data_IF_493857290365
#
_entry.id   IF_493857290365
#
_cell.length_a   1.000
_cell.length_b   1.000
_cell.length_c   1.000
_cell.angle_alpha   90.00
_cell.angle_beta   90.00
_cell.angle_gamma   90.00
#
_symmetry.space_group_name_H-M   'P 1'
#
loop_
_entity.id
_entity.type
_entity.pdbx_description
1 polymer ?
#
# COMPACT_ATOMS: atom_id res chain seq x y z
N UNK A 1 -3.65 23.20 14.39
CA UNK A 1 -4.04 22.10 13.52
C UNK A 1 -3.17 21.22 12.55
N UNK A 2 -3.26 19.90 12.33
CA UNK A 2 -2.44 19.62 11.16
C UNK A 2 -2.16 19.60 10.07
N UNK A 3 -1.27 19.89 9.39
CA UNK A 3 -0.97 19.75 7.67
C UNK A 3 -1.77 18.38 6.93
N UNK A 4 -2.32 18.90 6.31
CA UNK A 4 -2.76 18.26 5.43
C UNK A 4 -1.93 17.85 4.38
N UNK A 5 -1.47 16.77 3.84
CA UNK A 5 -0.39 16.06 3.13
C UNK A 5 -1.26 16.46 1.84
N UNK A 6 -2.70 16.17 1.39
CA UNK A 6 -2.94 16.53 0.31
C UNK A 6 -4.24 17.63 0.35
N UNK A 7 -3.85 18.70 -0.64
CA UNK A 7 -4.61 20.18 0.07
C UNK A 7 -6.35 19.83 -0.68
N UNK A 8 -6.64 18.98 -1.04
CA UNK A 8 -7.88 19.34 -2.13
C UNK A 8 -8.07 17.98 -1.00
N UNK A 9 -9.70 18.06 -0.82
CA UNK A 9 -10.36 16.69 -0.30
C UNK A 9 -10.74 16.21 -1.70
N UNK A 10 -10.20 14.75 -1.53
CA UNK A 10 -10.38 13.69 -2.92
C UNK A 10 -11.77 12.84 -2.18
N UNK A 11 -12.39 12.52 -3.32
CA UNK A 11 -13.71 12.02 -3.91
C UNK A 11 -12.85 10.46 -3.34
N UNK A 12 -13.31 9.48 -2.74
CA UNK A 12 -13.03 8.15 -2.93
C UNK A 12 -14.39 7.44 -4.04
N UNK A 13 -13.67 6.03 -4.14
CA UNK A 13 -14.53 5.44 -5.22
C UNK A 13 -15.91 5.03 -5.22
N UNK A 14 -16.06 5.39 -3.35
CA UNK A 14 -17.53 5.54 -2.78
C UNK A 14 -17.94 6.59 -3.23
N UNK A 15 -17.60 7.98 -3.38
CA UNK A 15 -17.95 9.06 -3.25
C UNK A 15 -17.59 10.69 -1.94
N UNK A 16 -17.03 9.26 -0.98
CA UNK A 16 -16.97 10.20 0.18
C UNK A 16 -15.31 11.34 0.15
N UNK A 17 -15.65 12.13 1.04
CA UNK A 17 -14.39 13.10 0.78
C UNK A 17 -13.31 12.50 1.53
N UNK A 18 -12.39 12.41 1.15
CA UNK A 18 -11.06 12.21 2.01
C UNK A 18 -9.96 12.66 2.06
N UNK A 19 -9.08 13.34 3.15
CA UNK A 19 -8.05 13.30 2.59
C UNK A 19 -7.08 12.61 3.50
N UNK A 20 -5.38 12.68 2.85
CA UNK A 20 -4.24 12.39 3.80
C UNK A 20 -4.16 13.02 4.80
N UNK A 21 -3.85 12.56 6.56
CA UNK A 21 -2.87 13.21 7.48
C UNK A 21 -1.27 13.76 6.87
N UNK A 22 -0.66 14.53 7.81
CA UNK A 22 0.73 14.62 7.14
C UNK A 22 1.29 13.44 8.07
N UNK A 23 1.92 12.12 7.65
CA UNK A 23 2.46 11.27 8.44
C UNK A 23 3.81 11.95 9.17
N UNK A 24 4.75 13.14 7.84
CA UNK A 24 6.08 13.77 8.94
C UNK A 24 5.29 13.86 10.21
N UNK A 25 4.60 14.62 10.29
CA UNK A 25 4.24 15.32 11.52
C UNK A 25 4.03 14.38 12.73
N UNK A 26 5.18 14.67 13.55
CA UNK A 26 4.59 13.47 14.75
C UNK A 26 3.74 13.59 15.85
N UNK A 27 3.05 14.72 15.98
CA UNK A 27 1.80 15.10 16.24
C UNK A 27 0.71 14.21 15.70
N UNK A 28 0.72 14.46 14.42
CA UNK A 28 0.10 13.81 13.42
C UNK A 28 0.24 12.01 13.47
N UNK A 29 1.13 11.76 13.57
CA UNK A 29 1.34 10.34 13.89
C UNK A 29 0.96 9.81 15.17
N UNK A 30 0.73 10.53 16.21
CA UNK A 30 0.68 9.92 17.55
C UNK A 30 -1.19 10.33 17.52
N UNK A 31 -1.94 11.16 16.83
CA UNK A 31 -3.37 11.22 16.92
C UNK A 31 -3.88 10.01 16.26
N UNK A 32 -3.21 9.72 14.96
CA UNK A 32 -3.66 9.31 13.60
C UNK A 32 -3.59 7.60 14.54
N UNK A 33 -2.32 7.30 15.55
CA UNK A 33 -2.37 6.06 16.44
C UNK A 33 -3.53 6.23 17.51
N UNK A 34 -3.38 7.08 18.04
CA UNK A 34 -4.43 7.17 19.33
C UNK A 34 -6.43 6.96 18.73
N UNK A 35 -6.19 7.38 17.69
CA UNK A 35 -7.65 7.07 17.47
C UNK A 35 -7.45 5.12 16.59
N UNK A 36 -6.79 4.46 16.48
CA UNK A 36 -6.30 3.44 15.79
C UNK A 36 -6.82 2.70 17.33
N UNK A 37 -6.01 2.89 17.81
CA UNK A 37 -5.86 2.54 19.42
C UNK A 37 -7.33 2.61 20.52
N UNK A 38 -7.68 3.78 19.94
CA UNK A 38 -9.64 4.41 21.09
C UNK A 38 -10.41 3.35 20.33
N UNK A 39 -10.04 3.25 19.33
CA UNK A 39 -11.37 2.58 18.55
C UNK A 39 -11.40 1.47 17.97
N UNK A 40 -9.98 1.28 17.66
CA UNK A 40 -10.19 -0.85 17.09
C UNK A 40 -9.17 -1.38 18.16
N UNK A 41 -7.90 -1.17 18.43
CA UNK A 41 -6.93 -2.11 19.22
C UNK A 41 -7.26 -2.03 20.55
N UNK A 42 -7.08 -1.09 21.42
CA UNK A 42 -7.87 -1.19 22.86
C UNK A 42 -9.05 -1.56 23.18
N UNK A 43 -10.22 -1.16 22.17
CA UNK A 43 -11.75 -1.43 22.30
C UNK A 43 -11.75 -2.97 21.67
N UNK A 44 -11.03 -3.97 21.09
CA UNK A 44 -11.00 -5.28 20.52
C UNK A 44 -10.12 -5.92 21.45
N UNK A 45 -9.59 -5.50 22.43
CA UNK A 45 -9.04 -6.15 23.33
C UNK A 45 -7.36 -6.83 22.97
N UNK A 46 -7.03 -5.68 22.13
CA UNK A 46 -5.72 -6.13 21.58
C UNK A 46 -6.19 -7.44 20.55
N UNK A 47 -7.11 -7.91 20.00
CA UNK A 47 -7.67 -9.20 18.88
C UNK A 47 -7.20 -8.83 17.52
N UNK A 48 -6.43 -7.69 17.57
CA UNK A 48 -5.86 -7.29 16.18
C UNK A 48 -4.63 -7.95 15.89
N UNK A 49 -3.94 -8.61 15.41
CA UNK A 49 -2.88 -9.70 15.29
C UNK A 49 -1.96 -9.01 13.89
N UNK A 50 -2.70 -7.96 12.87
CA UNK A 50 -2.19 -7.47 12.05
C UNK A 50 -3.33 -6.16 11.23
N UNK A 51 -2.16 -5.41 10.48
CA UNK A 51 -2.60 -4.33 9.96
C UNK A 51 -2.68 -4.51 8.63
N UNK A 52 -3.72 -4.18 7.53
CA UNK A 52 -3.75 -3.84 6.54
C UNK A 52 -3.80 -2.55 6.32
N UNK A 53 -2.37 -1.92 5.43
CA UNK A 53 -2.61 0.04 5.52
C UNK A 53 -2.48 -0.43 3.61
N UNK A 54 -4.01 -0.56 2.93
CA UNK A 54 -4.66 -0.40 1.99
C UNK A 54 -4.07 1.47 1.59
N UNK A 55 -4.34 1.63 0.46
CA UNK A 55 -4.25 3.45 -0.20
C UNK A 55 -2.91 3.69 0.83
N UNK A 56 -1.80 3.18 0.75
CA UNK A 56 -0.61 4.29 1.56
C UNK A 56 0.45 4.64 1.09
N UNK A 57 -0.06 4.35 -0.45
CA UNK A 57 1.04 5.68 -1.17
C UNK A 57 1.43 7.31 -0.65
N UNK A 58 0.66 8.18 -0.40
CA UNK A 58 -1.03 7.81 -0.74
C UNK A 58 -1.23 8.05 -1.71
N UNK A 59 -2.62 7.10 -2.00
CA UNK A 59 -3.91 7.03 -2.76
C UNK A 59 -4.11 8.25 -3.60
N UNK A 60 -4.07 8.96 -4.12
CA UNK A 60 -4.53 9.92 -4.41
C UNK A 60 -5.68 9.96 -5.78
N UNK A 61 -5.84 8.89 -6.65
CA UNK A 61 -6.65 7.98 -7.62
C UNK A 61 -5.19 6.56 -8.00
N UNK A 62 -5.92 6.13 -8.49
CA UNK A 62 -5.10 5.11 -9.37
C UNK A 62 -5.06 5.59 -10.62
N UNK A 63 -4.22 4.56 -11.32
CA UNK A 63 -3.96 5.56 -13.18
C UNK A 63 -3.37 7.22 -13.04
N UNK A 64 -3.30 8.05 -11.59
CA UNK A 64 -3.20 9.37 -11.78
C UNK A 64 -1.75 9.70 -12.04
N UNK A 65 -1.12 10.68 -13.06
CA UNK A 65 -0.19 10.55 -13.29
C UNK A 65 0.33 11.62 -12.28
N UNK A 66 2.02 11.18 -11.80
CA UNK A 66 2.68 11.55 -10.69
C UNK A 66 2.69 13.29 -10.23
N UNK A 67 2.69 13.66 -11.78
CA UNK A 67 3.27 15.55 -11.89
C UNK A 67 1.65 15.90 -11.39
N UNK A 68 0.71 15.54 -11.26
CA UNK A 68 -1.23 15.58 -10.92
C UNK A 68 -1.06 15.22 -9.41
N UNK A 69 -0.51 13.94 -8.78
CA UNK A 69 -0.54 13.77 -7.43
C UNK A 69 0.42 14.63 -6.69
N UNK A 70 1.42 15.18 -7.25
CA UNK A 70 2.51 16.58 -6.73
C UNK A 70 1.48 17.85 -6.52
N UNK A 71 1.33 18.09 -7.77
CA UNK A 71 0.26 19.19 -7.65
C UNK A 71 -0.85 19.39 -6.23
N UNK A 72 -1.62 18.20 -6.25
CA UNK A 72 -2.75 17.79 -5.26
C UNK A 72 -1.59 17.64 -4.31
N UNK A 73 -0.60 17.91 -3.64
CA UNK A 73 0.21 17.33 -2.73
C UNK A 73 0.51 18.43 -1.77
N UNK A 74 0.03 18.71 -0.81
CA UNK A 74 0.57 19.93 -0.23
C UNK A 74 1.86 19.59 0.71
N UNK A 75 2.71 21.10 1.29
CA UNK A 75 3.94 21.10 1.88
C UNK A 75 3.60 19.93 3.09
N UNK A 76 4.64 19.03 3.44
CA UNK A 76 4.87 18.45 4.75
C UNK A 76 5.57 19.22 5.69
N UNK A 77 5.59 18.59 6.83
CA UNK A 77 6.22 19.15 8.42
C UNK A 77 7.80 19.07 8.12
N UNK A 78 8.60 18.41 7.00
CA UNK A 78 9.73 18.38 6.34
C UNK A 78 10.43 19.20 5.32
N UNK A 79 9.26 19.45 4.25
CA UNK A 79 9.20 19.93 3.24
C UNK A 79 8.46 19.57 2.57
N UNK A 80 8.87 19.79 0.91
CA UNK A 80 8.05 19.99 -0.18
C UNK A 80 7.54 18.34 -0.64
N UNK A 81 6.28 18.28 -0.58
CA UNK A 81 5.82 16.72 -1.36
C UNK A 81 6.34 16.56 -2.64
N UNK A 82 7.17 17.18 -3.03
CA UNK A 82 7.77 16.27 -4.12
C UNK A 82 8.71 15.99 -3.91
N UNK A 83 9.91 16.26 -2.75
CA UNK A 83 10.73 15.83 -1.97
C UNK A 83 10.42 14.25 -1.11
N UNK A 84 9.13 14.45 -0.64
CA UNK A 84 8.75 13.34 0.70
C UNK A 84 7.68 12.33 0.43
N UNK A 85 7.17 12.70 -1.33
CA UNK A 85 5.51 11.90 -1.51
C UNK A 85 5.92 10.43 -1.12
N UNK A 86 7.49 10.32 -1.79
CA UNK A 86 7.59 8.62 -1.78
C UNK A 86 7.61 7.92 -0.81
N UNK A 87 8.49 8.74 0.40
CA UNK A 87 8.47 8.01 1.81
C UNK A 87 7.15 8.16 2.23
N UNK A 88 6.45 8.66 1.94
CA UNK A 88 5.09 8.45 2.79
C UNK A 88 4.34 6.91 3.45
N UNK A 89 4.94 6.03 2.75
CA UNK A 89 4.55 4.67 3.30
C UNK A 89 5.39 4.40 4.34
N UNK A 90 6.53 4.50 4.84
CA UNK A 90 7.46 4.38 5.82
C UNK A 90 7.37 5.31 7.18
N UNK A 91 6.55 6.54 7.04
CA UNK A 91 6.66 7.18 8.09
C UNK A 91 4.77 6.84 8.48
N UNK A 92 3.73 6.49 7.73
CA UNK A 92 2.96 5.77 8.01
C UNK A 92 3.22 4.86 9.07
N UNK A 93 3.42 3.18 8.77
CA UNK A 93 4.05 2.11 9.21
C UNK A 93 4.86 2.98 10.31
N UNK A 94 5.76 3.73 11.25
CA UNK A 94 6.42 3.96 12.14
C UNK A 94 5.03 4.77 12.70
N UNK A 95 4.07 5.28 12.49
CA UNK A 95 3.08 5.71 13.52
C UNK A 95 2.65 4.20 13.77
N UNK A 96 1.86 3.58 12.93
CA UNK A 96 1.40 2.20 13.47
C UNK A 96 2.43 1.19 14.58
N UNK A 97 3.72 0.59 14.20
CA UNK A 97 4.48 0.23 14.75
C UNK A 97 5.00 1.04 15.80
N UNK A 98 5.09 2.24 16.25
CA UNK A 98 5.62 2.71 17.70
C UNK A 98 4.27 2.74 18.42
N UNK A 99 3.27 3.11 17.69
CA UNK A 99 1.72 3.30 18.76
C UNK A 99 1.64 2.11 19.24
N UNK A 100 1.25 0.80 18.60
CA UNK A 100 1.66 -0.45 18.98
C UNK A 100 2.30 -0.66 19.99
N UNK A 101 3.19 -1.02 19.84
CA UNK A 101 4.41 -1.15 21.03
C UNK A 101 4.60 -0.34 22.00
N UNK A 102 4.14 0.69 21.91
CA UNK A 102 3.37 1.44 22.97
C UNK A 102 2.58 0.84 24.00
N UNK A 103 1.73 0.75 23.68
CA UNK A 103 0.44 0.28 24.25
C UNK A 103 0.33 -1.15 24.67
N UNK A 104 1.17 -2.25 23.52
CA UNK A 104 1.24 -3.71 23.72
C UNK A 104 2.83 -4.28 23.67
N UNK A 105 3.96 -3.87 24.23
CA UNK A 105 4.97 -4.34 23.92
C UNK A 105 5.43 -5.67 23.68
N UNK A 106 4.64 -5.87 24.58
CA UNK A 106 4.92 -8.37 24.00
C UNK A 106 4.19 -8.51 22.75
N UNK A 107 3.69 -7.84 22.41
CA UNK A 107 2.36 -8.30 20.84
C UNK A 107 3.71 -8.17 19.42
N UNK A 108 4.03 -9.14 18.92
CA UNK A 108 4.42 -8.61 17.40
C UNK A 108 3.37 -7.30 16.61
N UNK A 109 3.93 -6.51 16.10
CA UNK A 109 3.57 -6.09 14.71
C UNK A 109 3.82 -6.75 13.69
N UNK A 110 2.79 -6.71 12.41
CA UNK A 110 2.69 -7.25 11.71
C UNK A 110 1.81 -6.10 10.63
N UNK A 111 2.41 -5.56 9.13
CA UNK A 111 2.27 -4.83 8.76
C UNK A 111 1.64 -5.20 6.97
N UNK A 112 0.79 -5.07 6.44
CA UNK A 112 0.98 -5.28 5.26
C UNK A 112 0.46 -4.06 4.07
N UNK A 113 1.63 -3.54 3.74
CA UNK A 113 0.96 -2.05 2.94
C UNK A 113 1.31 -1.99 1.81
N UNK A 114 0.50 -1.04 1.11
CA UNK A 114 0.28 -1.26 -0.72
C UNK A 114 1.59 -0.56 -1.30
N UNK A 115 2.14 -0.32 -0.46
CA UNK A 115 3.39 0.58 -1.34
C UNK A 115 4.79 0.73 -0.06
N UNK A 116 5.77 0.79 -0.86
CA UNK A 116 6.89 0.37 0.43
C UNK A 116 8.36 1.62 -0.35
N UNK A 117 8.99 1.75 0.99
CA UNK A 117 10.26 2.75 0.49
C UNK A 117 11.28 1.72 1.31
N UNK A 118 12.56 2.16 0.79
CA UNK A 118 13.86 1.62 1.14
C UNK A 118 14.04 1.95 2.86
N UNK A 119 14.45 0.73 3.74
CA UNK A 119 14.14 0.95 5.42
C UNK A 119 12.84 0.28 5.60
N UNK A 120 11.83 0.34 5.17
CA UNK A 120 10.63 0.37 5.51
C UNK A 120 10.34 -1.37 6.29
N UNK A 121 10.87 -2.23 5.79
CA UNK A 121 11.21 -3.89 7.09
C UNK A 121 11.24 -3.46 8.18
N UNK A 122 12.18 -2.62 8.67
CA UNK A 122 12.57 -2.60 9.72
C UNK A 122 10.94 -2.31 11.05
N UNK A 123 9.68 -1.67 10.85
CA UNK A 123 8.32 -1.60 10.98
C UNK A 123 7.74 -2.90 10.78
N UNK A 124 8.45 -4.31 10.22
CA UNK A 124 7.85 -5.36 10.23
C UNK A 124 6.56 -5.43 9.00
N UNK A 125 6.69 -4.77 7.95
CA UNK A 125 6.28 -4.61 6.82
C UNK A 125 6.36 -5.80 6.21
N UNK A 126 5.58 -6.25 5.82
CA UNK A 126 5.08 -7.08 3.55
C UNK A 126 4.70 -6.04 3.10
N UNK A 127 4.93 -6.01 1.84
CA UNK A 127 4.12 -5.54 0.77
C UNK A 127 2.97 -6.23 -0.30
N UNK A 128 2.21 -5.64 -1.14
CA UNK A 128 2.12 -6.09 -1.95
C UNK A 128 1.81 -4.75 -3.42
N UNK A 129 1.84 -5.57 -4.49
CA UNK A 129 2.15 -4.83 -5.69
C UNK A 129 0.51 -3.79 -5.96
N UNK A 130 -0.42 -4.06 -5.21
CA UNK A 130 -1.51 -3.31 -5.35
C UNK A 130 -2.39 -3.94 -6.35
N UNK A 131 -3.44 -3.30 -6.83
CA UNK A 131 -4.86 -3.35 -7.71
C UNK A 131 -4.07 -4.00 -9.76
N UNK A 132 -3.82 -5.34 -9.44
CA UNK A 132 -3.26 -5.65 -11.24
C UNK A 132 -4.11 -5.79 -11.69
N UNK A 133 -3.80 -6.21 -12.78
CA UNK A 133 -5.42 -6.28 -13.85
C UNK A 133 -4.78 -7.96 -14.10
N UNK A 134 -6.07 -8.46 -14.34
CA UNK A 134 -5.96 -10.28 -14.64
C UNK A 134 -5.33 -10.27 -15.89
N UNK A 135 -4.43 -10.29 -16.02
CA UNK A 135 -3.59 -10.54 -17.39
C UNK A 135 -2.05 -10.99 -17.20
N UNK A 136 -1.87 -11.76 -18.19
CA UNK A 136 -0.11 -12.12 -18.17
C UNK A 136 0.85 -11.21 -18.17
N UNK A 137 0.87 -9.92 -18.89
CA UNK A 137 1.58 -9.12 -18.73
C UNK A 137 1.58 -8.43 -17.68
N UNK A 138 0.53 -8.55 -16.69
CA UNK A 138 0.85 -7.75 -15.58
C UNK A 138 1.41 -9.26 -14.91
N UNK A 139 1.32 -10.61 -14.51
CA UNK A 139 1.78 -11.03 -13.63
C UNK A 139 3.39 -11.55 -13.86
N UNK A 140 3.55 -11.17 -15.39
CA UNK A 140 5.51 -11.34 -15.84
C UNK A 140 5.89 -10.58 -15.27
N UNK A 141 5.77 -8.84 -15.23
CA UNK A 141 6.07 -7.75 -15.02
C UNK A 141 6.17 -7.65 -13.38
N UNK A 142 4.97 -8.64 -12.63
CA UNK A 142 4.86 -8.84 -11.36
C UNK A 142 6.31 -9.06 -11.04
N UNK A 143 6.10 -10.49 -11.62
CA UNK A 143 7.71 -11.10 -10.83
C UNK A 143 8.68 -10.52 -11.35
N UNK A 144 8.88 -9.90 -12.25
CA UNK A 144 10.43 -8.99 -12.15
C UNK A 144 10.43 -8.38 -11.35
N UNK A 145 9.32 -7.23 -11.08
CA UNK A 145 9.31 -6.34 -9.85
C UNK A 145 9.99 -6.75 -8.33
N UNK A 146 9.07 -7.72 -8.17
CA UNK A 146 9.27 -8.69 -7.22
C UNK A 146 10.70 -8.99 -6.75
N UNK A 147 11.35 -9.15 -7.77
CA UNK A 147 12.95 -9.52 -7.52
C UNK A 147 13.88 -7.90 -7.32
N UNK A 148 13.56 -7.22 -8.23
CA UNK A 148 14.04 -6.22 -8.23
C UNK A 148 13.77 -5.39 -6.43
N UNK A 149 12.28 -5.34 -5.90
CA UNK A 149 12.22 -4.75 -4.95
C UNK A 149 12.63 -5.86 -3.58
N UNK A 150 12.92 -6.88 -3.94
CA UNK A 150 13.88 -8.18 -3.01
C UNK A 150 15.24 -7.65 -3.17
N UNK A 151 16.07 -7.33 -4.47
CA UNK A 151 17.26 -6.22 -4.30
C UNK A 151 17.45 -5.10 -3.76
N UNK A 152 16.23 -4.40 -3.53
CA UNK A 152 16.14 -2.73 -2.78
C UNK A 152 16.19 -3.26 -1.62
N UNK A 153 16.11 -4.37 -0.76
CA UNK A 153 15.99 -4.92 0.77
C UNK A 153 14.73 -4.73 1.22
N UNK A 154 13.80 -4.99 0.53
CA UNK A 154 12.27 -5.40 0.12
C UNK A 154 12.00 -6.90 0.53
N UNK A 155 12.08 -7.84 0.76
CA UNK A 155 12.17 -9.14 0.54
C UNK A 155 10.67 -9.34 0.74
N UNK A 156 10.05 -9.02 1.19
CA UNK A 156 8.56 -9.46 1.59
C UNK A 156 7.22 -8.98 0.36
N UNK A 157 7.52 -9.56 -0.22
CA UNK A 157 6.32 -8.63 -1.29
C UNK A 157 5.43 -9.80 -1.96
N UNK A 158 4.40 -9.90 -1.58
CA UNK A 158 3.01 -10.16 -2.29
C UNK A 158 2.32 -9.99 -3.83
N UNK A 159 1.68 -10.00 -4.07
CA UNK A 159 0.99 -10.18 -5.33
C UNK A 159 -0.61 -10.24 -5.39
N UNK A 160 -1.31 -9.61 -6.06
CA UNK A 160 -2.92 -10.27 -6.04
C UNK A 160 -3.05 -11.38 -6.88
N UNK A 161 -3.34 -12.46 -6.35
CA UNK A 161 -2.99 -13.91 -7.04
C UNK A 161 -4.03 -14.46 -8.34
N UNK A 162 -4.11 -13.95 -9.53
CA UNK A 162 -4.92 -13.84 -10.52
C UNK A 162 -5.88 -13.06 -10.88
N UNK A 163 -4.85 -11.40 -10.27
CA UNK A 163 -4.98 -10.03 -10.67
C UNK A 163 -6.68 -9.83 -9.54
N UNK A 164 -6.59 -8.12 -9.16
CA UNK A 164 -8.05 -7.68 -9.19
C UNK A 164 -8.88 -7.39 -9.74
N UNK A 165 -8.41 -6.46 -11.02
CA UNK A 165 -8.92 -5.97 -11.91
C UNK A 165 -9.37 -6.88 -12.72
N UNK A 166 -10.57 -6.97 -12.70
CA UNK A 166 -10.86 -7.88 -14.31
C UNK A 166 -11.15 -7.09 -15.44
N UNK A 167 -10.15 -7.06 -16.25
CA UNK A 167 -10.73 -6.18 -17.63
C UNK A 167 -11.68 -7.32 -18.79
N UNK A 168 -12.34 -6.64 -19.33
CA UNK A 168 -13.47 -7.16 -20.04
C UNK A 168 -13.21 -8.39 -20.56
N UNK A 169 -12.60 -9.01 -20.66
CA UNK A 169 -11.94 -10.03 -21.64
C UNK A 169 -12.60 -11.26 -20.85
N UNK A 170 -13.26 -12.57 -21.50
CA UNK A 170 -13.44 -13.78 -21.14
C UNK A 170 -12.95 -14.26 -19.58
N UNK A 171 -13.25 -14.73 -18.83
CA UNK A 171 -12.49 -15.29 -17.68
C UNK A 171 -11.41 -16.18 -18.69
N UNK A 172 -10.32 -16.31 -18.36
CA UNK A 172 -9.89 -17.63 -18.48
C UNK A 172 -10.38 -18.53 -17.31
N UNK A 173 -10.61 -20.28 -18.15
CA UNK A 173 -10.81 -21.09 -17.06
C UNK A 173 -10.41 -20.85 -15.83
N UNK A 174 -10.70 -21.20 -14.42
CA UNK A 174 -10.25 -21.33 -12.97
C UNK A 174 -8.58 -22.15 -13.29
N UNK A 175 -8.48 -22.96 -14.15
CA UNK A 175 -7.03 -23.84 -14.13
C UNK A 175 -6.30 -23.43 -15.03
N UNK A 176 -6.70 -21.93 -15.68
CA UNK A 176 -5.66 -21.52 -16.37
C UNK A 176 -4.95 -19.99 -14.90
N UNK A 177 -5.42 -19.88 -14.37
CA UNK A 177 -5.21 -19.07 -13.28
C UNK A 177 -3.85 -19.52 -12.65
N UNK A 178 -2.65 -19.64 -13.06
CA UNK A 178 -1.69 -20.11 -12.78
C UNK A 178 -0.94 -19.27 -11.08
N UNK A 179 -0.53 -19.98 -10.31
CA UNK A 179 -0.47 -19.78 -9.24
C UNK A 179 1.49 -19.66 -9.49
N UNK A 180 1.55 -18.88 -9.06
CA UNK A 180 2.56 -17.67 -9.01
C UNK A 180 4.35 -18.91 -9.00
N UNK A 181 3.87 -19.59 -8.16
CA UNK A 181 5.38 -20.76 -7.68
C UNK A 181 5.34 -21.70 -9.14
N UNK A 182 4.76 -22.33 -9.88
CA UNK A 182 4.70 -22.96 -10.84
C UNK A 182 5.20 -22.99 -12.48
N UNK A 183 6.08 -21.79 -12.43
CA UNK A 183 7.41 -21.36 -13.53
C UNK A 183 5.99 -21.83 -15.05
N UNK A 184 4.76 -22.17 -15.17
CA UNK A 184 4.69 -22.27 -16.48
C UNK A 184 4.00 -20.80 -17.45
N UNK A 185 4.97 -20.98 -18.76
CA UNK A 185 4.83 -20.32 -19.36
C UNK A 185 3.19 -20.14 -19.95
N UNK A 186 2.64 -18.95 -19.88
CA UNK A 186 0.83 -18.51 -20.85
C UNK A 186 1.21 -19.46 -22.07
N UNK A 187 -0.43 -20.00 -22.35
CA UNK A 187 -0.44 -20.38 -23.60
C UNK A 187 -0.30 -19.55 -24.25
N UNK A 188 0.34 -19.40 -26.12
CA UNK A 188 0.68 -18.76 -26.85
C UNK A 188 -0.30 -18.30 -27.09
N UNK A 189 -1.07 -17.33 -27.20
CA UNK A 189 -2.18 -16.93 -28.51
C UNK A 189 -2.70 -17.48 -29.62
N UNK A 190 -3.51 -18.08 -29.75
CA UNK A 190 -3.91 -18.38 -30.92
C UNK A 190 -4.20 -17.22 -31.91
N UNK A 191 -3.03 -17.14 -33.34
CA UNK A 191 -3.35 -15.71 -33.81
C UNK A 191 -5.04 -15.79 -34.26
N UNK A 192 -6.07 -14.32 -33.98
CA UNK A 192 -6.71 -14.50 -34.15
C UNK A 192 -7.43 -15.24 -35.69
N UNK A 193 -8.31 -15.05 -36.21
CA UNK A 193 -8.82 -15.68 -37.94
C UNK A 193 -9.74 -14.62 -38.38
#
# INVERSE_FOLDING_TARGET
MYHQAIKDDIHDWLGFRGSFYDAYDAGARKMFWRQMDENLYTKYKFGIDAWWMDASEPNVRDCTPMWYRKALSGPTALGTSTEYFNAYSIVNADAIYHGQRSVNPNQRVFLLTRSGFAGEQRYSTATWSGDIATRWEDMRAQMTAGLNYSMAGLPFLGLDQGGFCAENRPLAPPREVLHPGNGQAAPEEAPEP
#
